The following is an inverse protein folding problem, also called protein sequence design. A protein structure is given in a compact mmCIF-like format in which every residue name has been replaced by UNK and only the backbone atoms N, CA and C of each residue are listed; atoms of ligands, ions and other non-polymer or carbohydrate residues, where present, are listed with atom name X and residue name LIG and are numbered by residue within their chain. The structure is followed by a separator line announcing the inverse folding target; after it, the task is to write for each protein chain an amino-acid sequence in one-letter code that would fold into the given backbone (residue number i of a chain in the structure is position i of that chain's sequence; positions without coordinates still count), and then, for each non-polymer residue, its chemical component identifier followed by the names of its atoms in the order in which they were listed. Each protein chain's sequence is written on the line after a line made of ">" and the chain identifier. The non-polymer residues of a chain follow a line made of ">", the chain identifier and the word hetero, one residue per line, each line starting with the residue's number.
data_IF_794065859932
#
_entry.id   IF_794065859932
#
_cell.length_a   1.000
_cell.length_b   1.000
_cell.length_c   1.000
_cell.angle_alpha   90.00
_cell.angle_beta   90.00
_cell.angle_gamma   90.00
#
_symmetry.space_group_name_H-M   'P 1'
#
loop_
_entity.id
_entity.type
_entity.pdbx_description
1 polymer ?
#
# COMPACT_ATOMS: atom_id res chain seq x y z
N UNK A 1 -16.04 7.05 -19.19
CA UNK A 1 -14.83 7.43 -18.77
C UNK A 1 -13.96 6.15 -19.91
N UNK A 2 -12.95 6.27 -20.13
CA UNK A 2 -12.21 5.14 -20.63
C UNK A 2 -10.63 5.24 -20.85
N UNK A 3 -9.68 4.33 -20.80
CA UNK A 3 -8.71 3.49 -20.82
C UNK A 3 -8.39 4.32 -22.34
N UNK A 4 -7.53 5.53 -22.43
CA UNK A 4 -6.77 5.93 -23.81
C UNK A 4 -5.80 5.27 -24.21
N UNK A 5 -4.50 4.63 -23.30
CA UNK A 5 -3.43 4.74 -23.45
C UNK A 5 -3.20 3.60 -22.07
N UNK A 6 -2.14 3.07 -22.30
CA UNK A 6 -1.97 2.49 -20.96
C UNK A 6 -0.20 2.23 -21.55
N UNK A 7 0.80 2.28 -21.06
CA UNK A 7 2.25 2.01 -20.98
C UNK A 7 3.10 1.54 -19.88
N UNK A 8 4.02 0.77 -20.03
CA UNK A 8 4.05 -0.01 -19.00
C UNK A 8 5.93 0.54 -18.99
N UNK A 9 6.35 1.22 -17.83
CA UNK A 9 7.78 1.89 -17.47
C UNK A 9 8.25 0.72 -17.10
N UNK A 10 9.46 0.41 -17.75
CA UNK A 10 10.42 -0.84 -17.43
C UNK A 10 11.55 -0.43 -16.55
N UNK A 11 11.98 -0.88 -15.48
CA UNK A 11 13.53 -0.65 -14.48
C UNK A 11 14.05 -1.85 -14.71
N UNK A 12 13.85 -2.67 -14.42
CA UNK A 12 14.22 -4.13 -15.01
C UNK A 12 13.07 -5.05 -15.78
N UNK A 13 14.23 -5.85 -16.54
CA UNK A 13 13.16 -6.21 -17.41
C UNK A 13 14.26 -8.18 -17.41
N UNK A 14 13.64 -8.48 -16.50
CA UNK A 14 14.14 -9.94 -16.19
C UNK A 14 12.72 -10.98 -15.83
N UNK A 15 13.03 -12.30 -16.87
CA UNK A 15 12.21 -13.35 -16.82
C UNK A 15 12.45 -14.12 -15.35
N UNK A 16 11.35 -14.60 -14.67
CA UNK A 16 11.85 -15.86 -13.88
C UNK A 16 10.83 -16.97 -13.85
N UNK A 17 11.68 -17.91 -14.79
CA UNK A 17 11.08 -19.41 -14.74
C UNK A 17 11.03 -20.42 -13.78
N UNK A 18 11.41 -20.11 -12.52
CA UNK A 18 10.65 -21.11 -10.99
C UNK A 18 10.31 -20.22 -9.93
N UNK A 19 9.99 -18.89 -10.45
CA UNK A 19 8.96 -18.42 -9.29
C UNK A 19 8.18 -19.24 -8.61
N UNK A 20 7.28 -20.23 -9.00
CA UNK A 20 6.20 -20.87 -8.83
C UNK A 20 6.85 -22.24 -7.99
N UNK A 21 7.66 -22.41 -8.04
CA UNK A 21 8.44 -23.45 -6.85
C UNK A 21 8.78 -22.60 -5.45
N UNK A 22 9.61 -21.62 -6.30
CA UNK A 22 9.76 -20.55 -5.14
C UNK A 22 8.42 -20.30 -3.56
N UNK A 23 7.53 -19.76 -4.30
CA UNK A 23 7.00 -19.04 -4.02
C UNK A 23 5.95 -19.96 -2.91
N UNK A 24 6.10 -21.23 -3.35
CA UNK A 24 5.13 -22.33 -2.45
C UNK A 24 5.88 -22.53 -0.92
N UNK A 25 6.75 -21.37 -0.39
CA UNK A 25 7.70 -21.93 0.89
C UNK A 25 8.51 -22.43 1.13
N UNK A 26 8.82 -22.65 -0.40
CA UNK A 26 10.52 -23.74 -0.28
C UNK A 26 12.19 -23.04 -0.70
N UNK A 27 12.21 -21.31 -0.43
CA UNK A 27 13.12 -20.92 -0.33
C UNK A 27 12.94 -19.99 0.60
N UNK A 28 14.25 -20.07 1.11
CA UNK A 28 14.35 -18.98 2.58
C UNK A 28 15.43 -17.42 1.85
N UNK A 29 14.90 -16.45 2.47
CA UNK A 29 15.21 -15.11 2.24
C UNK A 29 17.11 -15.31 1.93
N UNK A 30 17.69 -15.77 2.72
CA UNK A 30 18.91 -16.64 2.37
C UNK A 30 19.38 -16.70 1.12
N UNK A 31 18.58 -18.26 0.57
CA UNK A 31 18.82 -18.90 -0.89
C UNK A 31 18.29 -18.08 -1.82
N UNK A 32 17.27 -16.80 -1.58
CA UNK A 32 17.01 -15.90 -2.57
C UNK A 32 18.43 -14.77 -2.49
N UNK A 33 19.15 -14.09 -1.55
CA UNK A 33 20.15 -13.53 -1.58
C UNK A 33 21.34 -14.09 -2.28
N UNK A 34 21.32 -15.34 -2.23
CA UNK A 34 22.86 -16.43 -2.67
C UNK A 34 22.34 -16.67 -4.10
N UNK A 35 21.30 -16.05 -5.08
CA UNK A 35 20.84 -15.58 -6.61
C UNK A 35 21.50 -14.61 -6.35
N UNK A 36 22.43 -13.50 -7.00
CA UNK A 36 22.96 -12.57 -7.12
C UNK A 36 22.42 -11.87 -8.42
N UNK A 37 21.91 -12.74 -9.18
CA UNK A 37 21.25 -12.08 -10.49
C UNK A 37 19.79 -11.81 -10.00
N UNK A 38 18.94 -12.82 -9.36
CA UNK A 38 17.74 -12.56 -9.02
C UNK A 38 18.00 -11.07 -7.77
N UNK A 39 18.71 -10.89 -7.09
CA UNK A 39 18.43 -9.73 -6.12
C UNK A 39 18.72 -9.10 -6.26
N UNK A 40 19.51 -8.59 -8.14
CA UNK A 40 19.80 -7.30 -8.49
C UNK A 40 18.87 -7.26 -9.87
N UNK A 41 17.76 -7.92 -10.14
CA UNK A 41 16.53 -7.87 -11.05
C UNK A 41 15.33 -8.10 -10.11
N UNK A 42 14.83 -8.80 -9.28
CA UNK A 42 13.74 -8.79 -8.43
C UNK A 42 13.63 -7.49 -8.04
N UNK A 43 12.48 -6.69 -8.63
CA UNK A 43 11.29 -5.28 -7.90
C UNK A 43 10.68 -5.79 -7.82
N UNK A 44 9.45 -4.78 -6.82
CA UNK A 44 8.44 -4.25 -7.09
C UNK A 44 7.98 -3.16 -6.28
N UNK A 45 6.88 -2.48 -7.33
CA UNK A 45 6.70 -0.79 -6.87
C UNK A 45 5.70 -1.54 -5.76
N UNK A 46 5.59 -0.85 -4.10
CA UNK A 46 5.09 -0.96 -3.31
C UNK A 46 4.15 0.12 -3.10
N UNK A 47 4.82 1.30 -3.00
CA UNK A 47 4.23 2.63 -2.61
C UNK A 47 4.46 3.44 -3.76
N UNK A 48 3.37 4.70 -4.06
CA UNK A 48 3.43 5.42 -5.20
C UNK A 48 3.07 6.49 -4.50
N UNK A 49 3.43 7.79 -4.56
CA UNK A 49 3.39 9.30 -3.84
C UNK A 49 3.53 10.27 -4.99
N UNK A 50 2.81 11.15 -5.46
CA UNK A 50 2.33 11.66 -6.06
C UNK A 50 2.53 13.49 -5.41
N UNK A 51 3.33 14.08 -6.36
CA UNK A 51 4.11 15.46 -6.14
C UNK A 51 3.23 16.55 -6.74
N UNK A 52 1.98 17.00 -6.49
CA UNK A 52 1.87 17.83 -7.35
C UNK A 52 2.45 19.31 -7.66
N UNK A 53 3.36 19.57 -6.80
CA UNK A 53 3.80 20.75 -6.68
C UNK A 53 4.93 20.16 -7.64
N UNK A 54 5.99 19.61 -7.46
CA UNK A 54 6.98 19.51 -8.47
C UNK A 54 6.58 18.53 -9.47
N UNK A 55 5.60 18.36 -9.64
CA UNK A 55 4.61 17.31 -10.81
C UNK A 55 5.73 15.95 -10.71
N UNK A 56 6.09 15.22 -9.67
CA UNK A 56 7.31 14.18 -9.64
C UNK A 56 6.27 12.99 -9.12
N UNK A 57 6.82 11.80 -9.82
CA UNK A 57 6.56 10.86 -8.89
C UNK A 57 7.47 9.98 -8.03
N UNK A 58 7.34 9.87 -6.77
CA UNK A 58 8.23 9.04 -5.81
C UNK A 58 7.73 7.35 -5.67
N UNK A 59 8.67 7.08 -5.26
CA UNK A 59 8.54 5.80 -5.84
C UNK A 59 9.36 4.76 -4.82
N UNK A 60 8.30 3.65 -3.71
CA UNK A 60 9.20 2.42 -3.01
C UNK A 60 8.87 1.17 -3.45
N UNK A 61 9.95 1.19 -3.64
CA UNK A 61 10.30 -0.39 -4.36
C UNK A 61 10.24 -1.27 -3.45
N UNK A 62 9.91 -2.82 -3.73
CA UNK A 62 10.84 -3.94 -2.99
C UNK A 62 11.93 -4.32 -3.55
N UNK A 63 13.43 -4.78 -3.16
CA UNK A 63 14.64 -5.33 -3.53
C UNK A 63 15.60 -5.41 -2.70
N UNK A 64 16.14 -6.46 -3.32
CA UNK A 64 16.85 -6.52 -1.83
C UNK A 64 18.80 -6.17 -2.98
N UNK A 65 19.04 -6.21 -3.64
CA UNK A 65 20.43 -4.77 -4.09
C UNK A 65 19.85 -3.80 -4.72
N UNK A 66 19.19 -3.50 -5.43
CA UNK A 66 18.57 -2.26 -6.20
C UNK A 66 18.01 -1.12 -4.69
N UNK A 67 18.75 0.01 -5.15
CA UNK A 67 18.40 0.88 -4.19
C UNK A 67 16.63 0.78 -4.30
N UNK A 68 15.82 1.05 -3.02
CA UNK A 68 14.46 0.74 -2.55
C UNK A 68 13.74 2.26 -3.04
N UNK A 69 14.01 3.07 -3.14
CA UNK A 69 13.86 4.59 -2.98
C UNK A 69 14.18 5.72 -4.32
N UNK A 70 12.68 5.90 -5.46
CA UNK A 70 13.22 6.17 -6.75
C UNK A 70 12.49 7.48 -6.69
N UNK A 71 12.37 8.69 -7.79
CA UNK A 71 11.83 9.49 -8.06
C UNK A 71 11.45 8.57 -9.93
N UNK A 72 10.30 8.84 -10.35
CA UNK A 72 10.44 8.69 -12.23
C UNK A 72 10.17 10.13 -12.70
N UNK A 73 10.93 10.39 -13.66
CA UNK A 73 11.01 11.89 -14.16
C UNK A 73 10.33 11.65 -15.46
N UNK A 74 8.60 12.08 -15.47
CA UNK A 74 7.86 11.42 -17.04
C UNK A 74 8.17 12.46 -18.15
N UNK A 75 9.11 13.45 -18.04
CA UNK A 75 9.95 13.87 -19.17
C UNK A 75 10.71 13.29 -20.11
N UNK A 76 11.22 13.04 -19.86
CA UNK A 76 12.32 11.58 -20.26
C UNK A 76 12.01 10.03 -19.83
N UNK A 77 11.37 9.77 -19.04
CA UNK A 77 10.67 8.30 -18.62
C UNK A 77 11.75 7.44 -18.33
N UNK A 78 12.41 8.01 -16.87
CA UNK A 78 13.85 7.50 -16.24
C UNK A 78 13.23 7.39 -15.00
N UNK A 79 14.02 5.90 -14.17
CA UNK A 79 14.23 5.67 -13.01
C UNK A 79 15.21 6.60 -12.47
N UNK A 80 15.32 8.01 -11.25
CA UNK A 80 16.65 7.98 -10.63
C UNK A 80 16.32 7.50 -9.74
N UNK A 81 17.47 7.03 -8.92
CA UNK A 81 17.92 6.22 -7.39
C UNK A 81 17.79 8.22 -6.41
N UNK A 82 17.50 7.50 -5.66
CA UNK A 82 17.63 8.55 -4.57
C UNK A 82 18.40 8.80 -3.61
N UNK A 83 19.07 7.53 -3.28
CA UNK A 83 20.26 7.03 -2.92
C UNK A 83 19.87 6.52 -0.91
N UNK A 84 18.81 6.08 -0.97
CA UNK A 84 18.43 5.29 -0.10
C UNK A 84 19.57 4.51 0.68
N UNK A 85 20.07 3.73 0.11
CA UNK A 85 21.47 2.78 0.61
C UNK A 85 22.34 3.69 1.11
N UNK A 86 22.07 5.19 1.48
CA UNK A 86 23.31 5.86 2.13
C UNK A 86 23.28 5.79 3.69
N UNK A 87 22.09 5.82 3.93
CA UNK A 87 21.27 5.08 5.47
C UNK A 87 20.54 3.77 5.77
N UNK A 88 20.68 3.02 4.70
CA UNK A 88 19.88 1.22 5.05
C UNK A 88 20.84 0.31 5.55
N UNK A 89 20.31 -0.79 5.82
CA UNK A 89 21.11 -1.80 6.14
C UNK A 89 20.51 -2.73 5.58
N UNK A 90 21.11 -4.59 5.75
CA UNK A 90 21.01 -5.86 4.91
C UNK A 90 20.18 -6.00 5.04
N UNK A 91 18.66 -5.37 6.07
CA UNK A 91 17.46 -5.95 6.34
C UNK A 91 16.14 -4.72 5.29
N UNK A 92 16.70 -3.88 5.33
CA UNK A 92 16.28 -2.72 4.30
C UNK A 92 15.79 -2.87 2.95
N UNK A 93 14.26 -3.63 3.16
CA UNK A 93 14.43 -4.03 1.46
C UNK A 93 13.09 -3.37 0.84
N UNK A 94 12.75 -2.69 1.39
CA UNK A 94 11.44 -2.33 1.03
C UNK A 94 10.53 -1.00 1.66
N UNK A 95 9.64 -0.56 0.84
CA UNK A 95 8.97 0.98 1.51
C UNK A 95 7.60 0.48 1.15
N UNK A 96 7.11 -0.22 2.10
CA UNK A 96 5.44 -1.02 2.13
C UNK A 96 4.31 0.39 2.38
N UNK A 97 3.71 0.98 1.31
CA UNK A 97 2.36 1.27 1.63
C UNK A 97 3.21 2.16 2.17
N UNK A 98 3.94 2.81 2.26
CA UNK A 98 4.43 4.14 3.61
C UNK A 98 5.49 5.71 3.19
N UNK A 99 5.03 6.21 2.02
CA UNK A 99 5.37 7.20 1.64
C UNK A 99 4.21 8.16 1.35
N UNK A 100 4.75 9.28 2.03
CA UNK A 100 3.66 10.61 2.61
C UNK A 100 4.21 12.02 2.30
N UNK A 101 3.59 12.59 1.52
CA UNK A 101 4.52 14.18 1.16
C UNK A 101 3.53 15.17 2.05
N UNK A 102 4.19 15.78 2.72
CA UNK A 102 3.91 17.00 3.33
C UNK A 102 3.70 18.12 2.57
N UNK A 103 2.78 19.18 3.14
CA UNK A 103 2.67 20.27 2.29
C UNK A 103 3.89 21.43 1.45
N UNK A 104 5.05 21.40 2.50
CA UNK A 104 5.97 21.56 1.95
C UNK A 104 7.28 20.85 1.41
N UNK A 105 6.33 20.09 0.75
CA UNK A 105 7.46 19.00 -0.27
C UNK A 105 8.44 18.04 0.93
N UNK A 106 8.43 17.61 2.04
CA UNK A 106 9.18 16.86 2.80
C UNK A 106 8.62 15.49 2.67
N UNK A 107 9.16 14.80 2.44
CA UNK A 107 9.32 13.41 2.54
C UNK A 107 9.17 12.03 3.77
N UNK A 108 8.08 11.80 3.97
CA UNK A 108 7.96 10.52 5.17
C UNK A 108 7.92 9.09 4.57
N UNK A 109 8.78 8.50 5.36
CA UNK A 109 8.55 7.16 4.44
C UNK A 109 8.95 5.97 5.76
N UNK A 110 8.87 5.28 5.62
CA UNK A 110 9.24 4.02 6.19
C UNK A 110 9.51 2.62 5.77
N UNK A 111 10.36 1.73 6.17
CA UNK A 111 10.56 0.41 6.15
C UNK A 111 10.39 -0.41 6.58
N UNK A 112 9.97 -1.96 5.53
CA UNK A 112 9.53 -3.14 5.70
C UNK A 112 10.81 -3.73 5.49
N UNK A 113 11.17 -4.59 6.51
CA UNK A 113 12.29 -5.76 6.18
C UNK A 113 12.17 -7.27 5.61
N UNK A 114 12.84 -7.14 5.31
CA UNK A 114 13.32 -8.69 4.50
C UNK A 114 13.86 -9.59 5.02
N UNK A 115 13.74 -10.41 5.89
CA UNK A 115 14.43 -11.42 6.58
C UNK A 115 14.27 -12.95 6.82
N UNK A 116 14.35 -13.72 7.42
CA UNK A 116 14.14 -15.03 7.81
C UNK A 116 13.07 -15.23 9.10
N UNK A 117 12.49 -15.72 9.23
CA UNK A 117 11.88 -16.15 10.79
C UNK A 117 13.20 -16.23 12.06
N UNK A 118 13.91 -17.13 11.98
CA UNK A 118 15.05 -16.95 12.85
C UNK A 118 15.96 -15.78 12.90
N UNK A 119 15.81 -14.78 12.20
CA UNK A 119 16.68 -13.68 12.06
C UNK A 119 15.82 -12.46 13.02
N UNK A 120 14.64 -12.70 13.05
CA UNK A 120 13.57 -11.73 13.71
C UNK A 120 14.49 -10.57 14.57
N UNK A 121 14.94 -11.06 15.46
CA UNK A 121 15.61 -10.49 16.48
C UNK A 121 17.02 -10.21 16.60
N UNK A 122 17.59 -10.19 15.12
CA UNK A 122 18.60 -9.60 14.51
C UNK A 122 18.43 -8.42 13.81
N UNK A 123 17.24 -8.04 13.24
CA UNK A 123 16.91 -7.29 12.72
C UNK A 123 16.65 -5.87 13.49
N UNK A 124 16.54 -4.74 13.29
CA UNK A 124 16.88 -3.52 14.52
C UNK A 124 14.93 -3.19 14.44
N UNK A 125 14.42 -3.30 13.33
CA UNK A 125 13.22 -2.54 13.15
C UNK A 125 12.90 -2.25 11.66
N UNK A 126 11.81 -1.28 11.51
CA UNK A 126 11.55 -0.87 10.31
C UNK A 126 11.76 0.71 10.34
N UNK A 127 12.53 1.37 9.97
CA UNK A 127 12.64 2.53 10.04
C UNK A 127 11.94 3.64 9.72
N UNK A 128 11.35 4.78 10.52
CA UNK A 128 10.70 5.80 10.13
C UNK A 128 11.91 6.95 10.05
N UNK A 129 11.58 7.47 8.47
CA UNK A 129 12.25 8.22 7.92
C UNK A 129 11.49 9.79 7.22
N UNK A 130 12.43 10.61 7.36
CA UNK A 130 12.47 12.10 6.26
C UNK A 130 13.51 12.03 5.08
N UNK A 131 13.21 12.33 4.26
CA UNK A 131 13.49 12.86 3.15
C UNK A 131 13.54 14.40 2.55
N UNK A 132 14.44 14.99 2.87
CA UNK A 132 14.57 16.38 1.87
C UNK A 132 14.74 16.58 0.30
N UNK A 133 13.42 16.15 -0.54
CA UNK A 133 14.19 16.64 -2.40
C UNK A 133 15.24 17.97 -2.26
N UNK A 134 15.20 18.87 -1.66
CA UNK A 134 15.70 20.06 -1.65
C UNK A 134 17.15 20.10 -1.44
N UNK A 135 17.70 19.57 -0.70
CA UNK A 135 18.88 19.41 0.30
C UNK A 135 19.47 18.17 -0.35
N UNK A 136 18.41 17.10 -0.69
CA UNK A 136 19.25 15.73 -1.13
C UNK A 136 19.43 14.73 0.27
N UNK A 137 18.92 15.49 1.49
CA UNK A 137 19.39 14.70 2.88
C UNK A 137 18.29 13.71 3.38
N UNK A 138 19.01 12.83 4.10
CA UNK A 138 17.86 11.77 5.07
C UNK A 138 18.26 11.55 6.42
N UNK A 139 16.72 11.81 7.27
CA UNK A 139 16.94 11.76 8.61
C UNK A 139 16.47 10.54 8.82
N UNK A 140 16.82 9.97 9.48
CA UNK A 140 16.17 8.81 10.73
C UNK A 140 15.57 9.24 11.97
N UNK A 141 14.02 9.26 11.50
CA UNK A 141 13.32 9.68 12.50
C UNK A 141 13.19 8.51 14.11
N UNK A 142 13.07 7.53 13.61
CA UNK A 142 12.74 6.61 15.04
C UNK A 142 12.55 5.45 14.10
N UNK A 143 12.65 4.37 15.42
CA UNK A 143 12.20 3.19 15.30
C UNK A 143 11.64 2.58 16.08
N UNK A 144 10.33 2.85 15.97
CA UNK A 144 9.09 2.62 16.67
C UNK A 144 8.76 1.82 17.90
N UNK A 145 9.24 -0.14 16.75
CA UNK A 145 9.06 -0.81 17.79
C UNK A 145 9.94 -1.68 17.36
N UNK A 146 11.23 -2.01 18.04
CA UNK A 146 12.35 -3.02 18.05
C UNK A 146 11.75 -4.33 16.99
N UNK A 147 12.62 -4.89 15.82
CA UNK A 147 12.38 -6.02 15.52
C UNK A 147 11.13 -6.18 14.42
N UNK A 148 10.29 -5.24 14.83
CA UNK A 148 9.22 -4.59 13.75
C UNK A 148 9.60 -4.10 12.31
N UNK A 149 8.78 -4.63 11.26
CA UNK A 149 8.95 -3.55 10.50
C UNK A 149 7.88 -2.72 10.59
N UNK A 150 7.66 -1.35 9.82
CA UNK A 150 7.18 -0.85 9.61
C UNK A 150 5.85 -0.94 8.08
N UNK A 151 4.75 -1.72 8.28
CA UNK A 151 3.45 -1.67 7.35
C UNK A 151 3.17 -0.67 6.77
N UNK A 152 2.56 0.15 6.85
CA UNK A 152 2.42 1.66 6.42
C UNK A 152 2.24 2.57 7.60
N UNK A 153 2.44 3.67 6.72
CA UNK A 153 2.01 5.46 7.82
C UNK A 153 0.77 6.12 7.01
N UNK A 154 0.27 7.43 7.99
CA UNK A 154 -0.46 7.99 6.97
C UNK A 154 0.03 9.51 8.16
N UNK A 155 0.27 10.15 7.35
CA UNK A 155 0.78 11.72 7.68
C UNK A 155 -0.52 12.43 8.46
N UNK A 156 -0.45 13.23 9.50
CA UNK A 156 -1.39 14.72 9.66
C UNK A 156 -0.40 15.26 9.92
N UNK A 157 -0.77 16.34 8.52
CA UNK A 157 0.64 17.49 8.28
C UNK A 157 -0.15 18.58 9.48
N UNK A 158 -1.12 18.95 9.40
CA UNK A 158 -2.00 19.17 10.56
C UNK A 158 -1.40 20.00 12.02
N UNK A 159 -1.56 18.54 12.55
CA UNK A 159 -0.91 18.14 13.99
C UNK A 159 0.40 17.64 14.18
N UNK A 160 1.14 17.92 12.78
CA UNK A 160 2.67 17.33 12.78
C UNK A 160 2.77 15.84 13.48
N UNK A 161 2.23 14.84 12.79
CA UNK A 161 2.20 13.71 13.48
C UNK A 161 1.84 12.49 12.50
N UNK A 162 2.79 11.56 12.34
CA UNK A 162 2.69 10.47 11.75
C UNK A 162 1.72 9.47 12.56
N UNK A 163 1.11 8.86 11.83
CA UNK A 163 0.88 7.26 12.04
C UNK A 163 1.26 6.07 11.68
N UNK A 164 1.22 4.72 12.59
CA UNK A 164 1.96 4.15 11.63
C UNK A 164 1.49 2.74 12.17
N UNK A 165 1.53 1.78 11.74
CA UNK A 165 1.29 0.45 12.07
C UNK A 165 2.52 -0.68 11.59
N UNK A 166 2.80 -1.45 12.71
CA UNK A 166 4.45 -2.49 12.96
C UNK A 166 3.51 -3.45 12.15
N UNK A 167 4.38 -4.78 11.69
CA UNK A 167 4.41 -6.14 11.47
C UNK A 167 5.51 -7.25 12.06
N UNK A 168 5.32 -8.04 12.41
CA UNK A 168 3.98 -9.02 12.48
C UNK A 168 3.45 -8.90 13.58
N UNK A 169 4.02 -8.15 14.66
CA UNK A 169 3.16 -7.92 15.99
C UNK A 169 2.46 -6.44 15.52
N UNK A 170 1.21 -6.27 15.59
CA UNK A 170 0.47 -5.43 14.64
C UNK A 170 0.05 -4.21 15.99
N UNK A 171 0.85 -3.12 15.88
CA UNK A 171 0.66 -1.96 17.06
C UNK A 171 0.23 -0.86 16.34
N UNK A 172 -0.29 0.02 16.80
CA UNK A 172 -0.59 1.40 16.48
C UNK A 172 0.49 2.51 17.10
N UNK A 173 0.95 3.20 16.34
CA UNK A 173 1.79 4.27 17.00
C UNK A 173 1.21 5.15 16.63
N UNK A 174 1.98 6.32 16.71
CA UNK A 174 2.15 7.82 16.35
C UNK A 174 3.81 8.27 17.17
N UNK A 175 3.91 9.23 15.85
CA UNK A 175 5.48 9.79 16.10
C UNK A 175 5.03 11.29 15.72
N UNK A 176 5.42 12.09 16.89
CA UNK A 176 5.53 13.44 17.13
C UNK A 176 6.62 14.15 16.04
N UNK A 177 6.09 14.72 15.17
CA UNK A 177 7.34 15.19 14.12
C UNK A 177 7.91 16.60 15.28
N UNK A 178 7.55 17.01 15.78
CA UNK A 178 7.75 18.65 16.46
C UNK A 178 8.66 17.74 18.53
N UNK A 179 8.11 17.13 18.80
CA UNK A 179 8.54 16.57 19.99
C UNK A 179 9.90 14.94 19.65
N UNK A 180 9.92 14.71 18.74
CA UNK A 180 10.51 13.67 17.70
C UNK A 180 10.49 12.57 18.87
N UNK A 181 9.23 12.16 19.24
CA UNK A 181 8.55 10.64 20.03
C UNK A 181 7.49 9.86 19.77
N UNK A 182 8.35 8.76 19.42
CA UNK A 182 7.04 7.68 19.51
C UNK A 182 6.12 7.50 20.86
N UNK A 183 5.18 6.90 20.89
CA UNK A 183 3.96 6.27 21.03
C UNK A 183 2.90 5.82 20.71
N UNK A 184 3.48 4.48 21.36
CA UNK A 184 2.14 3.47 21.15
C UNK A 184 0.77 3.57 21.86
N UNK A 185 0.12 3.11 20.38
CA UNK A 185 -1.69 4.04 21.03
C UNK A 185 -2.13 2.71 21.19
N UNK A 186 -2.42 1.68 20.02
CA UNK A 186 -2.90 0.35 20.95
C UNK A 186 -2.14 -1.11 20.34
N UNK A 187 -2.40 -2.07 20.71
CA UNK A 187 -1.94 -3.13 19.62
C UNK A 187 -3.25 -3.85 19.00
N UNK A 188 -3.93 -3.91 18.01
CA UNK A 188 -5.04 -3.69 17.08
C UNK A 188 -4.97 -5.43 16.29
N UNK A 189 -3.60 -6.30 16.45
CA UNK A 189 -3.94 -7.56 16.24
C UNK A 189 -3.84 -8.38 17.32
N UNK A 190 -5.15 -9.43 17.23
CA UNK A 190 -4.70 -10.39 18.53
C UNK A 190 -4.86 -12.11 18.25
N UNK A 191 -3.60 -12.50 18.98
CA UNK A 191 -3.52 -14.16 18.26
C UNK A 191 -4.04 -14.55 17.21
N UNK A 192 -4.63 -15.21 16.75
CA UNK A 192 -4.52 -15.91 15.25
C UNK A 192 -4.85 -15.01 14.22
N UNK A 193 -5.31 -13.64 14.52
CA UNK A 193 -6.13 -12.86 13.76
C UNK A 193 -5.28 -11.90 13.49
N UNK A 194 -4.47 -11.94 12.28
CA UNK A 194 -3.85 -10.95 11.54
C UNK A 194 -4.25 -9.60 10.94
N UNK A 195 -4.61 -8.51 11.58
CA UNK A 195 -5.53 -7.16 10.19
C UNK A 195 -4.92 -7.48 9.11
N UNK A 196 -3.64 -7.16 9.33
CA UNK A 196 -2.50 -6.79 7.88
C UNK A 196 -3.05 -5.57 7.74
N UNK A 197 -2.66 -4.49 8.39
CA UNK A 197 -3.47 -3.39 7.86
C UNK A 197 -2.44 -2.79 6.92
N UNK A 198 -3.22 -2.93 5.75
CA UNK A 198 -1.91 -2.45 4.78
C UNK A 198 -2.40 -0.72 4.51
N UNK A 199 -3.44 0.13 4.64
CA UNK A 199 -3.55 1.30 4.74
C UNK A 199 -4.55 1.78 6.12
N UNK A 200 -4.70 2.91 6.27
CA UNK A 200 -5.20 3.86 7.36
C UNK A 200 -5.55 4.95 6.34
N UNK A 201 -6.71 5.81 6.84
CA UNK A 201 -6.69 7.25 6.30
C UNK A 201 -7.29 8.20 7.38
N UNK A 202 -7.06 8.98 7.22
CA UNK A 202 -7.80 10.61 8.04
C UNK A 202 -9.07 11.21 7.19
N UNK A 203 -9.76 11.05 8.14
CA UNK A 203 -11.51 11.78 7.94
C UNK A 203 -11.31 13.17 7.86
N UNK A 204 -12.40 14.30 7.30
CA UNK A 204 -12.20 15.61 7.11
C UNK A 204 -11.67 16.50 8.41
N UNK A 205 -12.14 15.54 9.90
CA UNK A 205 -11.71 16.10 10.82
C UNK A 205 -10.39 15.85 11.89
N UNK A 206 -9.69 14.89 10.73
CA UNK A 206 -8.46 14.36 10.82
C UNK A 206 -8.46 13.29 11.99
N UNK A 207 -9.73 12.60 12.45
CA UNK A 207 -9.64 11.17 13.35
C UNK A 207 -8.90 9.80 11.94
N UNK A 208 -8.52 9.17 12.59
CA UNK A 208 -7.42 8.13 11.93
C UNK A 208 -8.24 6.77 12.18
N UNK A 209 -8.51 6.46 10.75
CA UNK A 209 -9.43 5.34 10.58
C UNK A 209 -8.50 3.84 10.12
N UNK A 210 -8.96 3.19 11.06
CA UNK A 210 -8.35 1.31 10.75
C UNK A 210 -9.09 0.40 10.87
N UNK A 211 -8.36 -0.71 11.36
CA UNK A 211 -8.97 -2.15 11.47
C UNK A 211 -8.03 -2.78 12.46
N UNK A 212 -9.13 -3.54 13.34
CA UNK A 212 -8.60 -3.88 14.02
C UNK A 212 -8.98 -5.53 14.77
N UNK A 213 -8.36 -6.24 15.06
CA UNK A 213 -8.92 -7.99 15.11
C UNK A 213 -8.74 -8.45 16.07
N UNK A 214 -9.62 -9.28 16.86
CA UNK A 214 -9.27 -9.76 18.49
C UNK A 214 -9.76 -11.41 18.37
N UNK A 215 -9.50 -12.29 18.70
CA UNK A 215 -9.41 -13.53 19.29
C UNK A 215 -9.61 -13.55 20.33
N UNK A 216 -10.94 -14.85 20.93
CA UNK A 216 -10.33 -15.02 22.68
C UNK A 216 -9.53 -16.09 22.72
N UNK A 217 -9.77 -16.33 24.34
CA UNK A 217 -8.51 -17.64 24.50
C UNK A 217 -10.02 -18.68 23.93
N UNK A 218 -9.05 -20.03 23.47
CA UNK A 218 -9.64 -21.38 23.23
C UNK A 218 -10.56 -21.31 21.78
N UNK A 219 -10.26 -19.87 20.97
CA UNK A 219 -10.80 -19.53 19.10
C UNK A 219 -9.94 -20.59 18.93
N UNK A 220 -10.12 -21.70 18.20
CA UNK A 220 -9.65 -21.81 17.03
C UNK A 220 -9.34 -21.17 15.61
N UNK A 221 -10.89 -20.63 15.67
CA UNK A 221 -11.11 -20.04 14.10
C UNK A 221 -12.23 -18.63 14.39
N UNK A 222 -11.65 -17.71 13.83
CA UNK A 222 -12.50 -16.50 13.77
C UNK A 222 -13.64 -16.38 13.66
N UNK A 223 -14.32 -15.70 14.67
CA UNK A 223 -15.67 -15.23 14.34
C UNK A 223 -16.03 -14.58 13.25
N UNK A 224 -17.81 -14.48 13.61
CA UNK A 224 -17.94 -13.99 11.95
C UNK A 224 -17.91 -12.64 11.70
N UNK A 225 -17.37 -12.04 12.69
CA UNK A 225 -16.78 -10.58 12.28
C UNK A 225 -15.71 -10.10 13.25
N UNK A 226 -14.36 -10.86 12.31
CA UNK A 226 -13.27 -11.21 12.85
C UNK A 226 -12.09 -9.57 12.84
N UNK A 227 -12.55 -8.80 12.02
CA UNK A 227 -12.11 -7.60 11.35
C UNK A 227 -12.90 -6.35 11.62
N UNK A 228 -12.74 -5.96 12.14
CA UNK A 228 -13.17 -4.52 12.74
C UNK A 228 -12.96 -3.28 12.63
N UNK A 229 -13.86 -2.18 12.86
CA UNK A 229 -13.59 -0.85 12.46
C UNK A 229 -13.11 -0.04 13.62
N UNK A 230 -12.56 0.74 13.94
CA UNK A 230 -11.80 1.68 14.65
C UNK A 230 -11.65 2.64 14.38
N UNK A 231 -12.17 3.98 15.06
CA UNK A 231 -11.55 5.49 14.49
C UNK A 231 -10.68 5.72 16.07
N UNK A 232 -9.81 6.62 15.64
CA UNK A 232 -9.17 7.20 16.92
C UNK A 232 -9.13 9.15 16.91
N UNK A 233 -9.53 9.57 17.62
CA UNK A 233 -9.58 11.28 18.07
C UNK A 233 -8.89 11.78 18.72
N UNK A 234 -7.41 12.29 17.75
CA UNK A 234 -6.39 12.30 18.33
C UNK A 234 -6.26 13.71 19.38
N UNK A 235 -7.72 15.17 19.26
CA UNK A 235 -7.36 15.44 20.32
C UNK A 235 -8.11 15.33 21.51
N UNK A 236 -8.80 13.87 21.70
CA UNK A 236 -9.12 14.13 23.02
C UNK A 236 -8.56 12.54 23.58
N UNK A 237 -7.40 12.06 22.53
CA UNK A 237 -6.68 10.97 22.67
C UNK A 237 -7.87 9.53 23.33
N UNK A 238 -8.66 9.04 21.99
CA UNK A 238 -9.76 8.36 22.21
C UNK A 238 -10.02 7.59 21.31
N UNK A 239 -10.18 6.56 21.13
CA UNK A 239 -10.37 5.30 20.14
C UNK A 239 -12.20 4.79 20.56
N UNK A 240 -12.46 4.85 19.33
CA UNK A 240 -14.14 4.66 18.79
C UNK A 240 -13.95 2.74 18.21
N UNK A 241 -14.40 2.09 19.16
CA UNK A 241 -13.99 0.69 19.10
C UNK A 241 -15.49 -0.22 18.61
N UNK A 242 -15.43 0.05 17.07
CA UNK A 242 -16.55 -0.68 16.19
C UNK A 242 -16.62 -1.85 16.51
N UNK A 243 -17.96 -2.64 16.55
CA UNK A 243 -17.99 -4.03 16.15
C UNK A 243 -18.56 -4.49 14.95
N UNK A 244 -18.69 -4.01 14.38
CA UNK A 244 -19.00 -4.34 12.46
C UNK A 244 -17.67 -4.31 12.40
N UNK A 245 -17.58 -4.40 11.10
CA UNK A 245 -16.30 -4.77 9.95
C UNK A 245 -17.26 -4.42 8.88
N UNK A 246 -16.39 -4.39 7.46
CA UNK A 246 -16.90 -4.68 6.04
C UNK A 246 -17.77 -5.58 5.93
N UNK A 247 -18.20 -5.44 5.10
CA UNK A 247 -19.05 -6.60 4.25
C UNK A 247 -18.40 -7.53 3.22
N UNK A 248 -18.53 -9.15 3.97
CA UNK A 248 -18.17 -10.38 3.21
C UNK A 248 -18.34 -10.13 1.76
N UNK A 249 -17.14 -11.08 0.95
CA UNK A 249 -17.49 -10.96 -0.40
C UNK A 249 -18.26 -12.41 -0.36
N UNK A 250 -18.05 -13.15 0.49
CA UNK A 250 -18.22 -15.23 1.10
C UNK A 250 -18.12 -14.90 1.98
N UNK A 251 -18.54 -16.71 2.85
CA UNK A 251 -18.41 -17.05 3.99
C UNK A 251 -17.08 -16.85 4.79
N UNK A 252 -16.07 -17.50 4.10
CA UNK A 252 -14.85 -17.71 4.21
C UNK A 252 -13.55 -16.36 4.09
N UNK A 253 -14.47 -15.32 3.51
CA UNK A 253 -13.63 -13.66 3.90
C UNK A 253 -13.52 -13.23 5.34
N UNK A 254 -12.83 -12.35 5.74
CA UNK A 254 -12.78 -12.02 6.77
C UNK A 254 -12.61 -10.23 6.84
N UNK A 255 -13.10 -10.08 4.93
CA UNK A 255 -13.03 -8.74 4.60
C UNK A 255 -12.00 -7.63 5.41
N UNK A 256 -10.65 -7.97 5.26
CA UNK A 256 -9.30 -7.55 5.25
C UNK A 256 -9.61 -6.61 4.50
N UNK A 257 -8.86 -5.55 4.96
CA UNK A 257 -8.72 -4.14 4.13
C UNK A 257 -7.30 -4.07 3.24
N UNK A 258 -7.55 -4.08 2.09
CA UNK A 258 -6.49 -3.94 1.43
C UNK A 258 -6.04 -2.14 1.51
N UNK A 259 -6.60 -1.16 0.94
CA UNK A 259 -6.90 0.30 0.51
C UNK A 259 -7.57 0.96 1.58
N UNK A 260 -7.39 2.40 2.10
CA UNK A 260 -8.35 3.06 2.28
C UNK A 260 -8.46 4.22 1.43
N UNK A 261 -9.24 5.51 1.08
CA UNK A 261 -8.77 6.37 0.60
C UNK A 261 -10.28 7.33 1.03
N UNK A 262 -9.68 8.67 1.52
CA UNK A 262 -10.19 9.75 2.42
C UNK A 262 -11.32 10.32 0.95
N UNK A 263 -12.40 10.59 0.68
CA UNK A 263 -13.05 11.21 -0.56
C UNK A 263 -12.89 12.37 -0.04
N UNK A 264 -13.10 13.27 -1.54
CA UNK A 264 -13.54 14.69 -1.31
C UNK A 264 -15.00 14.98 -0.90
N UNK A 265 -15.81 13.86 -0.61
CA UNK A 265 -17.68 13.82 -0.26
C UNK A 265 -17.18 13.93 1.68
N UNK A 266 -16.24 13.35 1.78
CA UNK A 266 -16.00 13.30 3.47
C UNK A 266 -16.45 11.73 3.66
N UNK A 267 -16.85 11.18 2.71
CA UNK A 267 -16.55 9.68 2.92
C UNK A 267 -15.76 8.94 2.80
N UNK A 268 -15.19 7.90 3.45
CA UNK A 268 -13.88 7.04 3.11
C UNK A 268 -14.33 5.43 2.19
N UNK A 269 -13.24 5.66 1.07
CA UNK A 269 -13.72 4.32 0.35
C UNK A 269 -12.60 3.46 0.88
N UNK A 270 -13.30 1.77 0.84
CA UNK A 270 -12.29 0.83 0.98
C UNK A 270 -12.46 -0.09 0.17
N UNK A 271 -11.16 -0.71 0.10
CA UNK A 271 -10.73 -1.82 -1.09
C UNK A 271 -10.50 -3.56 -0.09
N UNK A 272 -10.91 -4.09 -0.09
CA UNK A 272 -10.48 -5.44 1.03
C UNK A 272 -9.56 -6.22 -0.25
N UNK A 273 -9.28 -7.17 0.31
CA UNK A 273 -8.08 -8.90 -0.28
C UNK A 273 -9.05 -9.22 -1.05
N UNK A 274 -10.78 -9.47 -0.53
CA UNK A 274 -11.06 -10.35 -1.58
C UNK A 274 -11.95 -9.59 -2.55
N UNK A 275 -11.69 -7.95 -2.57
CA UNK A 275 -12.66 -7.27 -4.15
C UNK A 275 -13.39 -6.88 -3.98
N UNK A 276 -13.97 -6.71 -2.04
CA UNK A 276 -15.00 -5.91 -1.66
C UNK A 276 -14.35 -4.50 -1.77
N UNK A 277 -15.79 -3.46 -2.22
CA UNK A 277 -15.48 -2.17 -2.85
C UNK A 277 -16.49 -1.51 -1.43
N UNK A 278 -16.12 -0.48 -0.40
CA UNK A 278 -17.31 -0.49 0.40
C UNK A 278 -16.99 1.13 1.08
N UNK A 279 -18.13 1.67 1.08
CA UNK A 279 -17.64 3.21 1.74
C UNK A 279 -18.22 3.30 3.25
N UNK A 280 -17.64 3.94 3.73
CA UNK A 280 -17.65 4.30 5.72
C UNK A 280 -17.71 5.75 5.37
N UNK A 281 -18.97 6.18 6.33
CA UNK A 281 -19.29 7.35 6.56
C UNK A 281 -18.50 7.50 7.93
N UNK A 282 -17.42 8.38 7.88
CA UNK A 282 -16.80 8.91 9.54
C UNK A 282 -17.93 9.61 10.63
N UNK A 283 -18.90 10.41 10.20
CA UNK A 283 -19.51 10.65 11.73
C UNK A 283 -20.23 9.89 12.08
N UNK A 284 -21.06 8.57 11.81
CA UNK A 284 -21.27 7.59 12.72
C UNK A 284 -20.76 6.16 12.48
N UNK A 285 -19.56 6.20 11.52
CA UNK A 285 -18.94 4.47 11.55
C UNK A 285 -19.83 3.31 10.78
N UNK A 286 -20.94 4.01 10.07
CA UNK A 286 -21.83 3.01 9.30
C UNK A 286 -21.11 2.79 7.76
N UNK A 287 -21.60 1.55 7.49
CA UNK A 287 -20.96 0.93 6.22
C UNK A 287 -21.68 0.73 5.21
N UNK A 288 -21.27 1.36 3.81
CA UNK A 288 -22.49 0.43 2.84
C UNK A 288 -21.23 0.00 1.65
N UNK A 289 -22.15 -0.94 1.58
CA UNK A 289 -21.53 -2.36 0.38
C UNK A 289 -21.77 -0.74 -0.64
N UNK A 290 -20.53 -1.26 -2.06
CA UNK A 290 -21.08 -0.80 -3.23
C UNK A 290 -20.33 -1.88 -4.13
N UNK A 291 -20.53 -2.67 -3.74
CA UNK A 291 -20.18 -4.44 -4.46
C UNK A 291 -18.90 -5.03 -4.63
N UNK A 292 -18.85 -5.77 -5.48
CA UNK A 292 -16.92 -6.41 -5.90
C UNK A 292 -17.55 -6.30 -7.35
N UNK A 293 -16.54 -5.13 -7.42
CA UNK A 293 -16.10 -4.82 -8.88
C UNK A 293 -15.35 -6.36 -9.82
N UNK A 294 -14.64 -6.74 -9.20
CA UNK A 294 -13.98 -7.85 -9.56
C UNK A 294 -13.73 -9.41 -8.48
N UNK A 295 -14.94 -9.90 -8.54
CA UNK A 295 -14.89 -10.79 -8.17
C UNK A 295 -13.89 -12.28 -7.27
N UNK A 296 -13.55 -11.98 -6.31
CA UNK A 296 -12.43 -13.08 -6.18
C UNK A 296 -10.88 -12.57 -6.02
N UNK A 297 -11.12 -11.21 -6.74
CA UNK A 297 -9.82 -10.49 -6.73
C UNK A 297 -9.40 -9.62 -5.58
N UNK A 298 -7.97 -9.34 -5.06
CA UNK A 298 -7.74 -8.04 -4.53
C UNK A 298 -7.92 -6.23 -4.98
N UNK A 299 -8.82 -5.98 -4.03
CA UNK A 299 -8.45 -4.55 -4.59
C UNK A 299 -7.59 -3.59 -3.57
N UNK A 300 -6.72 -3.23 -4.42
CA UNK A 300 -5.36 -2.73 -3.82
C UNK A 300 -4.77 -1.48 -3.60
N UNK A 301 -5.46 -0.79 -5.00
CA UNK A 301 -5.01 0.18 -5.41
C UNK A 301 -6.95 1.55 -5.64
N UNK A 302 -6.62 2.49 -4.50
CA UNK A 302 -7.73 3.35 -4.65
C UNK A 302 -7.03 4.77 -5.01
N UNK A 303 -7.61 5.41 -5.86
CA UNK A 303 -6.74 6.76 -5.86
C UNK A 303 -8.48 7.85 -6.71
N UNK A 304 -8.60 9.40 -6.04
CA UNK A 304 -9.37 10.26 -6.49
C UNK A 304 -8.70 10.87 -7.67
N UNK A 305 -9.81 11.34 -8.74
CA UNK A 305 -8.96 12.39 -9.60
C UNK A 305 -9.42 13.60 -9.39
N UNK A 306 -9.13 15.00 -9.39
CA UNK A 306 -9.80 16.01 -9.35
C UNK A 306 -11.29 16.59 -9.56
N UNK A 307 -11.77 15.86 -10.69
CA UNK A 307 -12.89 16.04 -10.69
C UNK A 307 -14.02 14.79 -9.83
N UNK A 308 -13.30 13.98 -9.22
CA UNK A 308 -13.68 13.52 -7.87
C UNK A 308 -14.13 12.01 -8.11
N UNK A 309 -14.22 11.65 -9.57
CA UNK A 309 -14.18 9.84 -9.48
C UNK A 309 -13.14 9.52 -9.02
N UNK A 310 -13.99 8.34 -8.57
CA UNK A 310 -12.58 6.98 -7.61
C UNK A 310 -12.47 6.48 -8.78
N UNK A 311 -10.86 6.09 -8.94
CA UNK A 311 -10.69 4.74 -9.56
C UNK A 311 -9.85 3.56 -8.98
N UNK A 312 -10.23 2.67 -9.32
CA UNK A 312 -9.77 1.36 -8.68
C UNK A 312 -9.26 0.48 -9.53
N UNK A 313 -7.73 -0.59 -8.71
CA UNK A 313 -7.75 -1.22 -9.50
C UNK A 313 -7.34 -2.87 -8.61
N UNK A 314 -7.98 -3.69 -9.13
CA UNK A 314 -8.23 -4.62 -9.36
C UNK A 314 -7.24 -5.73 -10.20
N UNK A 315 -7.13 -7.33 -8.55
CA UNK A 315 -5.46 -7.68 -9.18
C UNK A 315 -6.40 -9.47 -9.76
N UNK A 316 -5.76 -9.87 -10.64
CA UNK A 316 -6.05 -11.30 -10.59
C UNK A 316 -4.96 -12.05 -9.49
N UNK A 317 -5.14 -12.77 -8.50
CA UNK A 317 -4.71 -13.55 -7.72
C UNK A 317 -3.58 -14.07 -8.08
N UNK A 318 -2.52 -14.63 -7.86
CA UNK A 318 -1.54 -15.71 -8.02
C UNK A 318 -2.67 -17.00 -8.10
N UNK A 319 -1.93 -17.30 -9.84
CA UNK A 319 -2.14 -18.46 -10.61
C UNK A 319 -1.83 -18.93 -12.17
N UNK A 320 -1.95 -19.91 -12.69
CA UNK A 320 -0.98 -20.33 -13.99
C UNK A 320 -1.91 -19.57 -14.66
N UNK A 321 -3.68 -19.31 -14.54
CA UNK A 321 -4.60 -19.27 -15.53
C UNK A 321 -4.93 -17.65 -15.87
N UNK A 322 -4.14 -16.57 -14.97
CA UNK A 322 -4.09 -15.11 -14.61
C UNK A 322 -3.50 -14.38 -15.13
N UNK A 323 -2.52 -14.75 -16.25
CA UNK A 323 -1.60 -13.94 -16.43
C UNK A 323 -2.08 -12.50 -17.42
N UNK A 324 -1.48 -11.13 -16.12
CA UNK A 324 -2.04 -10.08 -17.28
C UNK A 324 -3.17 -9.22 -17.13
N UNK A 325 -4.02 -9.77 -15.84
CA UNK A 325 -5.42 -9.40 -15.89
C UNK A 325 -6.00 -8.60 -14.87
N UNK A 326 -4.88 -7.70 -14.16
CA UNK A 326 -5.00 -6.74 -13.74
C UNK A 326 -6.03 -5.78 -14.30
N UNK A 327 -7.33 -5.04 -13.52
CA UNK A 327 -8.30 -4.17 -14.08
C UNK A 327 -8.52 -2.89 -13.80
N UNK A 328 -8.52 -1.94 -14.61
CA UNK A 328 -9.35 -0.71 -14.24
C UNK A 328 -10.80 -0.57 -13.78
N UNK A 329 -11.14 -0.15 -13.01
CA UNK A 329 -12.47 0.50 -12.42
C UNK A 329 -12.32 2.13 -12.30
N UNK A 330 -13.80 2.77 -12.54
CA UNK A 330 -13.72 3.81 -11.84
C UNK A 330 -15.44 3.79 -11.28
N UNK A 331 -15.47 4.57 -10.45
CA UNK A 331 -16.70 4.96 -9.82
C UNK A 331 -17.40 6.67 -9.47
N UNK A 332 -18.22 6.65 -9.98
CA UNK A 332 -18.56 8.25 -9.78
C UNK A 332 -19.21 8.35 -8.61
N UNK A 333 -19.09 8.92 -7.29
CA UNK A 333 -20.17 9.14 -6.09
C UNK A 333 -21.10 9.87 -5.95
N UNK A 334 -21.34 10.76 -7.35
CA UNK A 334 -22.36 11.99 -7.73
C UNK A 334 -23.81 10.61 -8.37
N UNK A 335 -23.65 9.72 -9.14
CA UNK A 335 -24.34 8.88 -9.91
C UNK A 335 -24.33 7.37 -9.17
N UNK A 336 -23.51 7.09 -8.28
CA UNK A 336 -23.30 5.67 -8.17
C UNK A 336 -23.31 4.75 -8.79
N UNK A 337 -22.78 5.28 -9.99
CA UNK A 337 -22.27 4.14 -11.15
C UNK A 337 -20.56 3.80 -11.34
N UNK A 338 -20.33 2.50 -11.35
CA UNK A 338 -19.60 2.07 -11.48
C UNK A 338 -19.34 1.34 -12.46
N UNK A 339 -17.97 1.46 -13.51
CA UNK A 339 -17.65 1.13 -14.50
C UNK A 339 -16.25 0.40 -14.38
N UNK A 340 -16.58 -0.83 -15.20
CA UNK A 340 -15.05 -1.74 -15.69
C UNK A 340 -14.22 -0.77 -16.64
N UNK A 341 -13.39 -0.30 -16.86
CA UNK A 341 -12.35 -0.02 -17.60
C UNK A 341 -11.92 -1.08 -18.95
N UNK A 342 -11.47 -1.67 -18.57
CA UNK A 342 -11.32 -2.83 -18.70
C UNK A 342 -9.54 -3.23 -18.02
N UNK A 343 -8.49 -4.18 -18.81
CA UNK A 343 -7.16 -4.60 -18.24
C UNK A 343 -6.03 -3.21 -18.47
N UNK A 344 -5.33 -3.41 -17.56
CA UNK A 344 -4.55 -2.56 -17.93
C UNK A 344 -3.27 -3.54 -18.02
N UNK A 345 -2.86 -3.27 -20.07
CA UNK A 345 -2.73 -3.58 -20.93
C UNK A 345 -1.79 -2.09 -21.91
N UNK A 346 -0.39 -2.45 -22.47
CA UNK A 346 0.34 -2.15 -23.09
C UNK A 346 0.17 -2.60 -24.21
N UNK A 347 -0.27 -2.31 -25.43
CA UNK A 347 -0.86 -2.50 -26.81
C UNK A 347 0.51 -2.83 -27.72
N UNK A 348 1.38 -1.79 -27.52
CA UNK A 348 3.08 -1.59 -28.13
C UNK A 348 3.66 -2.72 -27.51
N UNK A 349 4.46 -2.79 -26.39
CA UNK A 349 4.66 -4.13 -25.37
C UNK A 349 4.39 -5.60 -25.36
N UNK A 350 2.72 -5.73 -25.71
CA UNK A 350 1.83 -7.09 -25.66
C UNK A 350 2.39 -7.79 -24.03
N UNK A 351 1.90 -6.76 -23.04
CA UNK A 351 2.01 -7.03 -21.75
C UNK A 351 0.67 -6.19 -21.00
N UNK A 352 0.26 -7.24 -19.62
CA UNK A 352 -1.03 -6.97 -19.05
C UNK A 352 0.14 -6.73 -17.77
N UNK A 353 -0.73 -5.99 -16.93
CA UNK A 353 -0.65 -5.91 -15.64
C UNK A 353 -0.98 -7.09 -15.16
N UNK A 354 0.11 -7.69 -13.85
CA UNK A 354 -0.49 -8.60 -13.02
C UNK A 354 -1.41 -8.75 -11.83
N UNK A 355 -0.63 -7.85 -11.01
CA UNK A 355 -1.09 -7.50 -9.50
C UNK A 355 -0.29 -6.16 -9.26
N UNK A 356 -1.73 -5.29 -9.28
CA UNK A 356 -1.23 -3.99 -8.63
C UNK A 356 -1.61 -3.73 -7.19
N UNK A 357 -0.43 -3.27 -6.76
CA UNK A 357 -0.57 -3.02 -5.35
C UNK A 357 -0.66 -1.15 -4.84
N UNK A 358 -0.69 -0.58 -5.50
CA UNK A 358 -1.12 1.30 -5.79
C UNK A 358 -1.49 1.86 -6.52
N UNK A 359 -1.96 2.43 -6.52
CA UNK A 359 -2.50 3.38 -7.60
C UNK A 359 -2.82 4.90 -6.90
N UNK A 360 -2.45 5.46 -7.85
CA UNK A 360 -2.30 7.30 -7.67
C UNK A 360 -2.41 8.01 -9.04
N UNK A 361 -3.34 8.92 -8.55
CA UNK A 361 -3.32 10.38 -9.62
C UNK A 361 -2.54 11.00 -10.00
N UNK A 362 -2.07 11.00 -11.01
CA UNK A 362 -1.35 12.48 -11.37
C UNK A 362 -1.51 13.26 -11.87
N UNK A 363 -0.92 14.43 -12.95
CA UNK A 363 -1.42 15.22 -13.46
C UNK A 363 -2.34 14.90 -15.15
N UNK A 364 -2.63 15.78 -15.77
CA UNK A 364 -3.62 16.01 -17.06
C UNK A 364 -4.05 14.24 -17.32
N UNK A 365 -5.15 14.03 -16.69
CA UNK A 365 -5.74 12.68 -16.51
C UNK A 365 -4.46 11.61 -16.76
N UNK A 366 -3.84 11.44 -15.68
CA UNK A 366 -3.30 9.77 -16.14
C UNK A 366 -3.19 9.54 -14.24
N UNK A 367 -3.22 8.60 -14.28
CA UNK A 367 -3.03 6.99 -13.25
C UNK A 367 -1.33 6.88 -13.08
N UNK A 368 -1.03 6.47 -11.89
CA UNK A 368 0.14 5.50 -12.12
C UNK A 368 0.10 3.98 -11.06
N UNK A 369 0.22 3.09 -11.61
CA UNK A 369 -0.54 2.10 -10.94
C UNK A 369 0.98 0.97 -10.70
N UNK A 370 1.65 0.78 -9.22
CA UNK A 370 2.71 0.27 -9.11
C UNK A 370 2.14 -1.64 -8.81
N UNK A 371 3.14 -2.43 -9.71
CA UNK A 371 3.33 -3.89 -10.13
C UNK A 371 3.51 -4.54 -9.16
N UNK A 372 3.23 -5.17 -7.99
CA UNK A 372 3.72 -5.89 -6.71
C UNK A 372 3.87 -7.42 -7.19
N UNK A 373 5.29 -8.15 -6.82
CA UNK A 373 5.66 -9.17 -6.94
C UNK A 373 4.95 -9.94 -7.78
N UNK A 374 5.19 -9.62 -8.93
CA UNK A 374 4.94 -10.04 -10.25
C UNK A 374 6.03 -11.45 -10.55
N UNK A 375 5.22 -12.87 -10.19
CA UNK A 375 6.40 -14.05 -10.48
C UNK A 375 6.82 -14.44 -11.62
N UNK A 376 6.47 -13.86 -13.19
CA UNK A 376 7.05 -14.14 -13.97
C UNK A 376 8.30 -13.20 -14.50
N UNK A 377 8.53 -12.12 -13.89
CA UNK A 377 9.07 -11.11 -14.35
C UNK A 377 9.61 -10.13 -13.12
N UNK A 378 9.95 -9.01 -13.24
CA UNK A 378 10.49 -7.98 -12.47
C UNK A 378 9.25 -7.05 -12.89
N UNK A 379 8.83 -6.33 -12.01
CA UNK A 379 7.36 -5.76 -12.31
C UNK A 379 7.44 -4.49 -12.32
N UNK A 380 6.96 -3.81 -13.17
CA UNK A 380 6.33 -2.73 -13.74
C UNK A 380 5.38 -1.30 -12.83
N UNK A 381 5.96 -0.23 -13.56
CA UNK A 381 5.26 0.75 -13.33
C UNK A 381 4.39 0.95 -14.51
N UNK A 382 2.96 0.97 -14.39
CA UNK A 382 1.43 1.09 -15.13
C UNK A 382 1.73 2.95 -15.68
N UNK A 383 1.95 3.53 -16.45
CA UNK A 383 0.87 4.72 -16.23
C UNK A 383 -0.37 4.88 -17.58
N UNK A 384 -1.28 5.33 -17.36
CA UNK A 384 -2.67 4.68 -17.61
C UNK A 384 -3.22 6.58 -18.21
N UNK A 385 -3.29 6.40 -18.98
CA UNK A 385 -4.03 7.64 -19.78
C UNK A 385 -5.43 7.80 -19.92
N UNK A 386 -6.37 8.71 -18.87
CA UNK A 386 -7.59 8.58 -19.20
C UNK A 386 -8.04 9.66 -20.30
N UNK A 387 -9.13 9.10 -20.89
CA UNK A 387 -10.24 9.39 -22.10
C UNK A 387 -11.31 9.96 -21.42
N UNK A 388 -11.94 10.98 -21.53
CA UNK A 388 -13.18 11.79 -21.76
C UNK A 388 -14.35 10.38 -22.73
#
# INVERSE_FOLDING_TARGET
>A
MKIKQTKAHIYKDRKFDNWESEVEGRWTIEDLRSDIGYCNDWISFDSLAWDNSAQKLYIGLTSINTDIFHVFDQTNEKFHSLGFQRISNKFDAKFHRSLEIDQDGMIYAATALLHDQNQQHQAPGGKLISYDPHSDQYQILDIPVPHHYIQSIKLDSKRRVIYGYTYPGEYLFKFDLEKQQTKILAFIGNGVMMCQPHYSTLDKHGNFWGTWGETRAFEDVPGPTPIRIFSYNPDHDHFNWFTHGFPKVNTNDVARVDTMLSGTDGLIYVGTVSGGFSRLNPEDGSVEDLGTPYKGERLAGLTQTPDGLIYGAGNSGYGKDKKGEARLFVFNPESELLEDLGPIYDDVLGKGAVKIHTLVAGSNNKLYAGENDNIYRSSYLWEICLGK
#
